data_IF_886588044455
#
_entry.id   IF_886588044455
#
_cell.length_a   1.000
_cell.length_b   1.000
_cell.length_c   1.000
_cell.angle_alpha   90.00
_cell.angle_beta   90.00
_cell.angle_gamma   90.00
#
_symmetry.space_group_name_H-M   'P 1'
#
loop_
_entity.id
_entity.type
_entity.pdbx_description
1 polymer ?
#
# COMPACT_ATOMS: atom_id res chain seq x y z
N UNK A 1 7.47 -14.18 -26.53
CA UNK A 1 7.03 -13.08 -25.33
C UNK A 1 5.86 -12.87 -25.00
N UNK A 2 5.39 -12.91 -23.87
CA UNK A 2 4.04 -12.51 -23.81
C UNK A 2 3.26 -11.03 -23.99
N UNK A 3 2.38 -11.09 -24.32
CA UNK A 3 1.40 -9.95 -24.93
C UNK A 3 0.89 -9.39 -23.18
N UNK A 4 0.74 -8.01 -23.35
CA UNK A 4 -0.65 -7.91 -22.05
C UNK A 4 -1.60 -8.62 -22.44
N UNK A 5 -2.15 -8.71 -23.60
CA UNK A 5 -3.36 -9.49 -23.77
C UNK A 5 -3.46 -10.95 -23.26
N UNK A 6 -2.24 -11.35 -23.60
CA UNK A 6 -2.00 -13.05 -22.94
C UNK A 6 -1.92 -13.25 -21.37
N UNK A 7 -1.36 -12.15 -20.89
CA UNK A 7 -0.97 -12.04 -19.32
C UNK A 7 -2.54 -11.49 -18.80
N UNK A 8 -3.23 -11.03 -19.50
CA UNK A 8 -4.26 -10.67 -18.62
C UNK A 8 -5.51 -11.67 -18.62
N UNK A 9 -5.21 -12.42 -20.07
CA UNK A 9 -6.17 -13.71 -20.09
C UNK A 9 -5.77 -15.02 -19.42
N UNK A 10 -4.42 -15.32 -19.15
CA UNK A 10 -3.37 -16.52 -18.44
C UNK A 10 -4.12 -15.64 -16.66
N UNK A 11 -3.52 -14.66 -16.69
CA UNK A 11 -3.55 -13.97 -15.05
C UNK A 11 -4.96 -14.38 -14.79
N UNK A 12 -6.08 -14.18 -15.47
CA UNK A 12 -7.68 -13.88 -15.37
C UNK A 12 -7.84 -15.52 -14.62
N UNK A 13 -7.25 -16.46 -15.94
CA UNK A 13 -7.41 -18.16 -15.10
C UNK A 13 -6.77 -18.43 -14.24
N UNK A 14 -5.41 -17.85 -13.96
CA UNK A 14 -5.06 -18.04 -12.35
C UNK A 14 -5.92 -17.98 -11.26
N UNK A 15 -6.66 -16.53 -11.30
CA UNK A 15 -7.17 -16.13 -10.15
C UNK A 15 -8.37 -16.46 -10.21
N UNK A 16 -9.36 -17.20 -10.86
CA UNK A 16 -10.19 -17.77 -11.23
C UNK A 16 -10.02 -18.72 -10.50
N UNK A 17 -8.93 -19.90 -10.46
CA UNK A 17 -8.77 -21.05 -10.02
C UNK A 17 -8.60 -21.14 -8.53
N UNK A 18 -7.49 -19.61 -8.18
CA UNK A 18 -7.05 -19.66 -7.27
C UNK A 18 -8.51 -18.93 -5.77
N UNK A 19 -9.06 -18.16 -6.36
CA UNK A 19 -9.73 -18.03 -5.59
C UNK A 19 -11.14 -18.33 -5.45
N UNK A 20 -11.80 -19.62 -6.51
CA UNK A 20 -13.16 -19.94 -6.85
C UNK A 20 -13.94 -19.27 -7.04
N UNK A 21 -13.74 -18.06 -7.92
CA UNK A 21 -14.83 -17.24 -8.14
C UNK A 21 -15.14 -17.03 -9.72
N UNK A 22 -15.93 -16.34 -10.10
CA UNK A 22 -16.28 -17.14 -11.33
C UNK A 22 -15.82 -15.48 -12.66
N UNK A 23 -15.51 -16.22 -13.70
CA UNK A 23 -14.79 -15.71 -14.73
C UNK A 23 -14.80 -13.79 -15.12
N UNK A 24 -16.61 -13.67 -14.96
CA UNK A 24 -17.18 -12.05 -14.94
C UNK A 24 -17.25 -11.63 -14.08
N UNK A 25 -16.71 -11.95 -13.25
CA UNK A 25 -15.96 -10.71 -12.16
C UNK A 25 -14.79 -10.46 -12.03
N UNK A 26 -14.04 -11.19 -12.54
CA UNK A 26 -11.96 -10.86 -12.73
C UNK A 26 -12.24 -9.62 -14.12
N UNK A 27 -13.02 -8.65 -13.60
CA UNK A 27 -12.44 -7.59 -14.43
C UNK A 27 -11.53 -6.90 -14.26
N UNK A 28 -10.44 -5.68 -15.04
CA UNK A 28 -9.51 -4.98 -15.03
C UNK A 28 -9.63 -4.47 -13.81
N UNK A 29 -10.90 -3.67 -13.05
CA UNK A 29 -10.31 -2.85 -12.15
C UNK A 29 -10.94 -3.60 -11.09
N UNK A 30 -11.38 -4.63 -10.84
CA UNK A 30 -11.69 -5.86 -9.72
C UNK A 30 -10.06 -5.90 -8.80
N UNK A 31 -11.11 -5.00 -7.18
CA UNK A 31 -9.88 -5.49 -6.45
C UNK A 31 -9.61 -7.00 -5.71
N UNK A 32 -8.54 -7.73 -5.66
CA UNK A 32 -8.34 -9.39 -5.34
C UNK A 32 -8.86 -9.13 -3.92
N UNK A 33 -8.68 -7.78 -3.10
CA UNK A 33 -9.09 -8.68 -1.45
C UNK A 33 -10.92 -8.11 -1.42
N UNK A 34 -11.08 -6.55 -2.16
CA UNK A 34 -12.82 -6.41 -1.66
C UNK A 34 -13.51 -6.79 -2.53
N UNK A 35 -13.11 -7.18 -3.80
CA UNK A 35 -14.61 -7.64 -4.89
C UNK A 35 -14.25 -9.35 -5.14
N UNK A 36 -12.94 -9.74 -5.18
CA UNK A 36 -12.78 -11.52 -5.35
C UNK A 36 -12.85 -11.88 -4.35
N UNK A 37 -12.41 -10.96 -2.41
CA UNK A 37 -12.27 -12.06 -1.77
C UNK A 37 -11.19 -12.54 -0.82
N UNK A 38 -10.02 -12.32 -1.92
CA UNK A 38 -9.06 -12.52 -1.40
C UNK A 38 -8.30 -13.01 -0.26
N UNK A 39 -7.59 -14.00 0.44
CA UNK A 39 -7.26 -13.90 1.76
C UNK A 39 -5.59 -13.94 1.81
N UNK A 40 -5.14 -14.19 2.50
CA UNK A 40 -3.56 -14.17 3.14
C UNK A 40 -3.19 -14.64 2.16
N UNK A 41 -3.65 -16.18 2.57
CA UNK A 41 -3.66 -17.68 2.05
C UNK A 41 -2.89 -17.45 0.13
N UNK A 42 -4.26 -16.87 -0.68
CA UNK A 42 -4.70 -16.73 -1.57
C UNK A 42 -3.12 -16.18 -2.72
N UNK A 43 -2.87 -15.10 -1.71
CA UNK A 43 -2.08 -14.70 -2.37
C UNK A 43 -0.62 -15.60 -2.49
N UNK A 44 -0.70 -16.33 -1.50
CA UNK A 44 0.91 -17.32 -1.78
C UNK A 44 0.42 -18.41 -3.04
N UNK A 45 -0.65 -19.08 -3.17
CA UNK A 45 -1.29 -19.63 -4.03
C UNK A 45 -0.66 -19.01 -5.81
N UNK A 46 -1.24 -17.88 -5.64
CA UNK A 46 -1.24 -16.99 -6.99
C UNK A 46 -0.03 -16.25 -7.07
N UNK A 47 0.89 -15.99 -6.37
CA UNK A 47 2.29 -15.49 -5.93
C UNK A 47 2.96 -16.94 -6.86
N UNK A 48 2.83 -18.10 -6.28
CA UNK A 48 3.54 -19.51 -6.63
C UNK A 48 2.94 -19.66 -8.01
N UNK A 49 1.52 -19.56 -8.41
CA UNK A 49 1.14 -19.50 -10.35
C UNK A 49 1.73 -18.89 -10.93
N UNK A 50 1.95 -17.56 -10.88
CA UNK A 50 2.38 -16.91 -11.29
C UNK A 50 3.94 -16.85 -11.53
N UNK A 51 4.79 -16.99 -10.36
CA UNK A 51 6.02 -17.52 -10.81
C UNK A 51 6.19 -18.55 -11.46
N UNK A 52 5.40 -19.55 -11.91
CA UNK A 52 5.62 -20.72 -12.33
C UNK A 52 5.05 -20.72 -13.69
N UNK A 53 4.26 -19.74 -13.89
CA UNK A 53 3.85 -19.37 -15.22
C UNK A 53 4.40 -18.37 -16.11
N UNK A 54 4.92 -16.62 -15.55
CA UNK A 54 6.00 -16.31 -16.04
C UNK A 54 7.10 -15.92 -15.76
N UNK A 55 7.38 -16.58 -15.00
CA UNK A 55 8.56 -16.41 -14.18
C UNK A 55 8.70 -15.31 -13.13
N UNK A 56 7.94 -14.57 -12.98
CA UNK A 56 7.86 -13.53 -12.48
C UNK A 56 7.37 -13.93 -10.51
N UNK A 57 8.25 -13.44 -9.49
CA UNK A 57 8.31 -13.18 -8.73
C UNK A 57 7.68 -12.15 -8.00
N UNK A 58 6.03 -11.73 -7.63
CA UNK A 58 5.06 -11.36 -6.78
C UNK A 58 5.54 -10.89 -5.42
N UNK A 59 5.88 -8.90 -5.21
CA UNK A 59 6.49 -8.69 -4.25
C UNK A 59 5.41 -8.60 -2.63
N UNK A 60 4.52 -10.08 -2.96
CA UNK A 60 4.43 -10.32 -1.87
C UNK A 60 4.60 -10.27 -0.24
N UNK A 61 5.72 -10.55 -0.24
CA UNK A 61 6.48 -9.95 0.99
C UNK A 61 6.63 -8.75 1.69
N UNK A 62 7.03 -7.85 0.68
CA UNK A 62 7.55 -6.67 0.58
C UNK A 62 6.20 -5.69 0.97
N UNK A 63 4.63 -5.98 0.46
CA UNK A 63 4.20 -5.13 0.52
C UNK A 63 3.21 -5.73 1.76
N UNK A 64 3.24 -6.40 1.90
CA UNK A 64 3.11 -7.29 4.00
C UNK A 64 3.94 -6.43 4.92
N UNK A 65 4.96 -6.82 4.45
CA UNK A 65 5.70 -5.92 5.06
C UNK A 65 5.70 -4.51 6.01
N UNK A 66 5.52 -3.74 4.35
CA UNK A 66 5.12 -2.06 4.24
C UNK A 66 3.78 -2.16 5.00
N UNK A 67 2.95 -2.83 4.50
CA UNK A 67 1.42 -2.64 5.23
C UNK A 67 1.04 -3.02 6.65
N UNK A 68 2.43 -3.62 6.84
CA UNK A 68 2.37 -3.79 9.05
C UNK A 68 2.73 -2.45 9.35
N UNK A 69 3.83 -2.13 8.15
CA UNK A 69 4.79 -1.11 9.05
C UNK A 69 3.52 0.27 9.15
N UNK A 70 2.56 0.53 7.68
CA UNK A 70 1.97 1.38 7.71
C UNK A 70 1.05 1.37 8.66
N UNK A 71 -0.09 -0.29 9.28
CA UNK A 71 -0.76 -0.25 9.97
C UNK A 71 -0.24 0.00 11.50
N UNK A 72 0.73 -0.36 11.73
CA UNK A 72 1.34 0.10 13.00
C UNK A 72 1.95 1.85 12.88
N UNK A 73 2.10 3.06 12.33
CA UNK A 73 2.29 4.14 11.84
C UNK A 73 3.93 4.22 12.09
N UNK A 74 4.50 2.88 11.57
CA UNK A 74 6.33 3.25 11.22
C UNK A 74 6.55 4.03 11.07
N UNK A 75 6.30 4.59 9.63
CA UNK A 75 6.64 5.80 8.94
C UNK A 75 6.47 7.27 9.48
N UNK A 76 5.10 7.43 10.49
CA UNK A 76 4.80 8.16 11.00
C UNK A 76 5.91 8.28 12.62
N UNK A 77 5.96 7.29 12.94
CA UNK A 77 7.36 7.27 14.09
C UNK A 77 8.41 7.92 13.62
N UNK A 78 9.14 7.32 12.58
CA UNK A 78 10.28 7.50 11.70
C UNK A 78 10.27 8.78 11.71
N UNK A 79 9.06 9.53 11.09
CA UNK A 79 9.40 11.37 10.90
C UNK A 79 9.33 11.82 12.03
N UNK A 80 8.83 11.36 13.48
CA UNK A 80 8.81 11.69 13.91
C UNK A 80 10.09 12.01 15.10
N UNK A 81 10.58 10.93 15.08
CA UNK A 81 11.87 10.14 15.20
C UNK A 81 13.42 11.50 15.14
N UNK A 82 13.42 11.22 13.44
CA UNK A 82 13.86 12.09 12.87
C UNK A 82 13.92 13.47 12.69
N UNK A 83 12.99 14.13 13.20
CA UNK A 83 12.58 15.51 12.70
C UNK A 83 12.89 16.07 14.37
N UNK A 84 12.23 15.18 15.31
CA UNK A 84 12.10 15.87 16.80
C UNK A 84 13.41 14.82 17.78
N UNK A 85 13.92 13.83 17.70
CA UNK A 85 14.40 12.61 18.65
C UNK A 85 13.84 12.21 19.31
N UNK A 86 12.42 12.11 18.80
CA UNK A 86 11.36 11.46 19.41
C UNK A 86 10.95 10.12 19.51
N UNK A 87 11.07 9.60 20.07
CA UNK A 87 10.50 7.84 19.75
C UNK A 87 9.19 7.44 20.40
N UNK A 88 8.64 7.36 19.90
CA UNK A 88 7.28 6.92 20.39
C UNK A 88 6.91 5.15 20.83
N UNK A 89 6.95 4.29 21.91
CA UNK A 89 6.20 3.38 22.20
C UNK A 89 5.58 2.71 21.02
N UNK A 90 5.24 1.61 21.10
CA UNK A 90 3.90 0.97 20.38
C UNK A 90 2.51 1.33 21.43
N UNK A 91 2.67 1.39 22.32
CA UNK A 91 1.82 1.39 23.31
C UNK A 91 1.35 3.03 23.60
N UNK A 92 1.84 3.73 23.05
CA UNK A 92 1.78 5.14 23.22
C UNK A 92 0.98 5.23 21.48
N UNK A 93 1.58 4.80 20.61
CA UNK A 93 1.23 4.57 19.06
C UNK A 93 0.07 4.08 19.09
N UNK A 94 -0.67 3.27 19.93
CA UNK A 94 -2.34 2.99 19.77
C UNK A 94 -2.92 4.04 20.38
N UNK A 95 -2.32 4.65 20.87
CA UNK A 95 -3.04 6.18 21.17
C UNK A 95 -3.42 7.15 20.40
N UNK A 96 -2.40 6.95 19.28
CA UNK A 96 -2.25 8.43 17.97
C UNK A 96 -3.24 7.67 17.11
N UNK A 97 -3.28 6.05 16.90
CA UNK A 97 -4.06 5.73 15.41
C UNK A 97 -5.35 6.42 14.93
N UNK A 98 -6.37 6.86 16.22
CA UNK A 98 -7.39 7.64 15.63
C UNK A 98 -7.47 9.17 15.61
N UNK A 99 -6.15 9.59 16.04
CA UNK A 99 -6.34 11.12 15.44
C UNK A 99 -5.27 11.61 14.52
N UNK A 100 -5.77 12.81 13.95
CA UNK A 100 -5.44 13.65 12.65
C UNK A 100 -3.65 13.56 13.42
N UNK A 101 -2.66 14.21 12.30
CA UNK A 101 -1.75 14.41 12.34
C UNK A 101 -1.37 15.99 12.95
N UNK A 102 -2.53 16.81 12.86
CA UNK A 102 -2.48 18.24 13.94
C UNK A 102 -2.60 18.01 15.55
N UNK A 103 -3.48 16.79 15.60
CA UNK A 103 -4.13 16.43 17.48
C UNK A 103 -2.79 15.64 17.33
N UNK A 104 -1.91 14.52 16.75
CA UNK A 104 -0.70 14.29 17.49
C UNK A 104 0.39 14.97 17.78
N UNK A 105 0.63 15.47 16.95
CA UNK A 105 1.49 16.71 17.00
C UNK A 105 1.54 17.28 18.39
N UNK A 106 0.19 18.31 18.54
CA UNK A 106 -0.46 18.51 19.39
C UNK A 106 -0.05 17.97 21.32
N UNK A 107 -0.82 16.47 20.98
CA UNK A 107 0.05 15.89 21.84
C UNK A 107 1.40 15.11 22.05
N UNK A 108 1.94 15.11 21.15
CA UNK A 108 3.49 15.06 21.00
C UNK A 108 4.47 16.15 21.96
N UNK A 109 3.53 17.71 21.46
CA UNK A 109 4.41 19.06 21.96
C UNK A 109 4.13 18.96 23.64
N UNK A 110 2.82 18.69 23.90
CA UNK A 110 2.67 18.59 25.37
C UNK A 110 3.10 17.09 26.26
N UNK A 111 3.51 16.03 25.86
CA UNK A 111 4.56 15.15 25.98
C UNK A 111 5.73 15.21 26.43
N UNK A 112 6.17 16.21 25.22
CA UNK A 112 7.48 16.14 25.17
C UNK A 112 8.17 17.68 25.53
N UNK A 113 7.28 18.72 25.46
CA UNK A 113 8.03 19.99 25.38
C UNK A 113 8.91 20.64 24.02
N UNK A 114 8.50 19.45 23.07
CA UNK A 114 9.10 20.05 21.70
C UNK A 114 8.14 21.13 21.22
N UNK A 115 8.79 21.70 20.59
CA UNK A 115 7.85 23.13 20.20
C UNK A 115 7.43 22.69 18.85
N UNK A 116 6.28 22.64 18.07
CA UNK A 116 5.95 22.32 16.95
C UNK A 116 5.40 23.73 15.87
N UNK A 117 5.93 23.49 15.15
CA UNK A 117 6.04 24.69 14.42
C UNK A 117 4.53 25.13 13.71
N UNK A 118 3.89 25.88 13.25
CA UNK A 118 2.75 26.17 12.11
C UNK A 118 3.22 25.61 10.64
N UNK A 119 2.02 25.08 10.16
CA UNK A 119 2.59 24.22 9.18
C UNK A 119 2.97 22.87 9.07
N UNK A 120 3.55 22.51 10.24
CA UNK A 120 4.13 21.25 10.34
C UNK A 120 3.11 20.06 10.11
N UNK A 121 1.82 19.49 10.81
CA UNK A 121 1.02 18.97 10.46
C UNK A 121 1.09 18.77 8.79
N UNK A 122 0.68 19.76 7.80
CA UNK A 122 0.69 19.84 6.62
C UNK A 122 2.45 19.12 6.02
N UNK A 123 3.41 19.81 6.59
CA UNK A 123 4.32 19.03 6.29
C UNK A 123 4.41 17.60 6.58
N UNK A 124 4.41 16.99 7.30
CA UNK A 124 4.00 15.44 7.70
C UNK A 124 3.45 15.23 6.96
N UNK A 125 2.45 15.48 6.57
CA UNK A 125 1.03 15.18 6.05
C UNK A 125 1.35 14.28 4.35
N UNK A 126 2.78 15.57 3.69
CA UNK A 126 2.48 15.13 2.52
C UNK A 126 3.81 14.65 2.42
N UNK A 127 5.11 14.61 3.45
CA UNK A 127 6.26 13.70 3.67
C UNK A 127 5.53 12.50 3.71
N UNK A 128 4.66 11.84 4.66
CA UNK A 128 4.03 10.40 4.58
C UNK A 128 3.20 10.63 3.06
N UNK A 129 2.67 11.16 2.66
CA UNK A 129 1.97 10.59 1.42
C UNK A 129 3.31 10.44 0.26
N UNK A 130 4.13 10.94 0.19
CA UNK A 130 5.30 11.18 -0.56
C UNK A 130 6.09 9.93 -0.72
N UNK A 131 5.76 9.27 0.75
CA UNK A 131 6.73 8.08 1.25
C UNK A 131 5.38 7.02 0.78
N UNK A 132 4.22 7.13 0.89
CA UNK A 132 3.42 5.81 0.45
C UNK A 132 3.13 5.47 -0.96
N UNK A 133 3.74 6.94 -1.77
CA UNK A 133 3.69 7.25 -3.07
C UNK A 133 4.85 5.95 -3.13
N UNK A 134 6.52 6.36 -2.62
CA UNK A 134 7.59 6.07 -3.55
C UNK A 134 7.61 4.21 -2.82
N UNK A 135 7.36 4.24 -2.12
CA UNK A 135 6.96 2.63 -1.68
C UNK A 135 6.43 1.75 -2.39
N UNK A 136 5.52 2.18 -3.02
CA UNK A 136 4.26 1.56 -4.13
C UNK A 136 5.37 1.29 -5.35
N UNK A 137 5.67 2.56 -5.83
CA UNK A 137 6.62 2.58 -6.86
C UNK A 137 7.94 1.58 -6.80
N UNK A 138 8.32 1.19 -5.70
CA UNK A 138 9.44 -0.06 -4.91
C UNK A 138 8.90 -0.98 -5.14
N UNK A 139 8.07 -1.20 -4.87
CA UNK A 139 7.67 -2.55 -5.35
C UNK A 139 6.95 -3.02 -6.57
N UNK A 140 7.17 -1.78 -7.21
CA UNK A 140 6.63 -2.18 -8.70
C UNK A 140 5.57 -1.96 -9.04
N UNK A 141 4.72 -1.03 -8.31
CA UNK A 141 3.28 -1.27 -8.59
C UNK A 141 3.22 0.20 -9.31
N UNK A 142 2.46 0.76 -9.72
CA UNK A 142 1.93 2.77 -10.64
C UNK A 142 1.33 3.29 -9.14
N UNK A 143 2.34 4.34 -8.72
CA UNK A 143 1.39 5.06 -7.82
C UNK A 143 0.78 6.27 -8.69
N UNK A 144 1.01 6.29 -9.59
CA UNK A 144 -0.19 7.41 -10.71
C UNK A 144 -1.64 6.53 -9.63
N UNK A 145 -2.38 5.30 -8.97
CA UNK A 145 -2.92 4.84 -8.67
C UNK A 145 -3.22 5.87 -7.45
N UNK A 146 -2.58 6.78 -6.73
CA UNK A 146 -2.78 7.09 -5.66
C UNK A 146 -2.90 8.33 -5.70
N UNK A 147 -4.11 8.89 -5.22
CA UNK A 147 -4.87 10.39 -4.78
C UNK A 147 -3.72 11.07 -3.77
N UNK A 148 -2.56 11.61 -4.10
CA UNK A 148 -1.77 12.20 -3.42
C UNK A 148 -2.47 13.32 -2.34
N UNK A 149 -3.18 13.82 -2.27
CA UNK A 149 -4.23 15.28 -2.39
C UNK A 149 -5.32 14.61 -1.44
N UNK A 150 -5.56 13.91 -1.80
CA UNK A 150 -6.81 12.60 -1.15
C UNK A 150 -6.05 12.30 -0.06
N UNK A 151 -4.63 11.65 -0.23
CA UNK A 151 -4.27 11.08 1.09
C UNK A 151 -3.29 11.59 2.40
N UNK A 152 -3.04 13.15 1.84
CA UNK A 152 -3.06 13.96 2.73
C UNK A 152 -4.33 14.55 3.67
N UNK A 153 -5.41 14.72 3.03
CA UNK A 153 -6.32 15.22 3.58
C UNK A 153 -7.48 14.37 4.46
N UNK A 154 -6.49 13.01 4.36
CA UNK A 154 -6.87 11.89 4.76
C UNK A 154 -6.19 11.87 6.20
N UNK A 155 -4.68 11.90 6.16
CA UNK A 155 -3.62 11.70 7.28
C UNK A 155 -3.85 13.11 7.91
N UNK A 156 -4.43 14.53 8.18
CA UNK A 156 -4.51 15.31 8.72
C UNK A 156 -5.76 14.95 9.67
N UNK A 157 -6.54 14.15 9.00
CA UNK A 157 -8.07 13.78 9.87
C UNK A 157 -7.92 13.01 10.40
N UNK A 158 -6.83 11.78 10.27
CA UNK A 158 -7.16 10.19 10.97
C UNK A 158 -5.43 9.57 10.14
N UNK A 159 -4.44 9.24 10.98
CA UNK A 159 -3.65 8.49 10.70
C UNK A 159 -4.10 7.35 9.86
N UNK A 160 -4.71 6.75 11.15
CA UNK A 160 -5.34 5.14 10.46
C UNK A 160 -6.60 5.47 9.75
N UNK A 161 -6.68 6.10 8.38
CA UNK A 161 -7.88 6.33 8.06
C UNK A 161 -8.19 5.12 6.78
N UNK A 162 -9.42 5.14 7.21
CA UNK A 162 -9.98 3.21 6.72
C UNK A 162 -9.78 3.70 4.79
N UNK A 163 -9.86 5.20 4.23
CA UNK A 163 -10.01 5.44 3.13
C UNK A 163 -8.27 5.16 2.35
N UNK A 164 -7.22 5.46 3.48
CA UNK A 164 -5.98 5.35 3.11
C UNK A 164 -5.96 3.79 2.60
N UNK A 165 -6.39 2.64 3.89
CA UNK A 165 -6.45 1.27 3.83
C UNK A 165 -7.01 0.95 2.46
N UNK A 166 -8.17 1.44 2.19
CA UNK A 166 -8.79 1.25 0.91
C UNK A 166 -8.24 1.41 -0.66
N UNK A 167 -7.66 2.21 -0.46
CA UNK A 167 -6.73 3.06 -1.74
C UNK A 167 -5.73 1.85 -1.93
N UNK A 168 -5.23 1.28 -0.28
CA UNK A 168 -3.96 0.36 -0.44
C UNK A 168 -4.52 -1.01 -1.27
N UNK A 169 -5.71 -1.14 -0.62
CA UNK A 169 -6.23 -2.69 -1.17
C UNK A 169 -6.38 -2.42 -2.31
N UNK A 170 -6.66 -1.53 -2.74
CA UNK A 170 -7.79 -1.14 -4.63
C UNK A 170 -6.25 -1.31 -5.25
N UNK A 171 -4.91 -1.29 -4.80
CA UNK A 171 -3.70 -1.34 -5.86
C UNK A 171 -3.83 -2.62 -6.13
N UNK A 172 -4.14 -3.41 -5.60
CA UNK A 172 -4.15 -4.89 -5.84
C UNK A 172 -5.84 -5.27 -6.62
N UNK A 173 -5.34 -5.08 -7.94
CA UNK A 173 -6.35 -5.42 -9.12
C UNK A 173 -6.19 -6.08 -9.92
N UNK A 174 -6.95 -6.94 -11.09
CA UNK A 174 -6.24 -7.39 -11.50
C UNK A 174 -5.84 -6.49 -12.79
N UNK A 175 -6.55 -5.29 -12.76
CA UNK A 175 -5.09 -4.48 -14.49
C UNK A 175 -3.73 -4.48 -13.36
N UNK A 176 -3.53 -4.14 -12.15
CA UNK A 176 -2.52 -3.65 -11.75
C UNK A 176 -1.39 -4.59 -11.45
N UNK A 177 -1.80 -6.07 -11.90
CA UNK A 177 -1.29 -7.25 -11.48
C UNK A 177 -0.67 -7.95 -12.82
N UNK A 178 -1.62 -7.14 -14.04
CA UNK A 178 -1.57 -7.36 -15.49
C UNK A 178 -0.21 -6.61 -15.36
N UNK A 179 -0.12 -4.85 -15.55
CA UNK A 179 0.68 -4.50 -15.82
C UNK A 179 1.80 -4.42 -15.09
N UNK A 180 2.13 -4.81 -13.76
CA UNK A 180 3.00 -5.75 -12.98
C UNK A 180 4.33 -6.75 -13.95
N UNK A 181 3.10 -7.76 -13.87
CA UNK A 181 3.75 -8.83 -14.67
C UNK A 181 4.23 -8.63 -16.44
N UNK A 182 3.37 -7.56 -17.17
CA UNK A 182 3.79 -7.40 -18.14
C UNK A 182 5.23 -6.82 -18.74
N UNK A 183 5.28 -6.02 -17.76
CA UNK A 183 6.61 -4.85 -17.52
C UNK A 183 7.53 -5.40 -17.29
N UNK A 184 7.58 -6.94 -16.46
CA UNK A 184 8.68 -7.94 -15.87
C UNK A 184 8.97 -9.08 -16.92
N UNK A 185 7.70 -9.25 -17.31
CA UNK A 185 7.91 -10.66 -19.56
C UNK A 185 8.67 -9.92 -20.00
N UNK A 186 8.73 -8.24 -20.26
CA UNK A 186 9.28 -7.52 -20.87
C UNK A 186 10.72 -7.40 -20.95
N UNK A 187 10.82 -6.84 -19.70
CA UNK A 187 12.27 -6.87 -19.16
C UNK A 187 13.54 -7.90 -19.60
N UNK A 188 12.82 -9.02 -19.56
CA UNK A 188 13.53 -9.88 -19.13
C UNK A 188 14.70 -10.38 -20.49
N UNK A 189 14.25 -9.63 -21.45
CA UNK A 189 14.74 -10.18 -22.62
C UNK A 189 16.29 -8.97 -23.21
N UNK A 190 16.41 -8.12 -22.29
CA UNK A 190 17.49 -7.17 -22.63
C UNK A 190 18.77 -7.65 -21.60
#
# INVERSE_FOLDING_TARGET
MWTREEVEKTLREILVDALGVDEDKVVSDASLVHDLGAESIDFLDIGFRVQQTFGVELPNKAIQEKALSWRNMGEFSRILEERYGVRIAPEEMRQLHTMGIPEALGWLGERTGVAIQNGEAENIAAALADRLISEVESVGFRASLIDREGVIQQLLQNLNSPKIMEGMVRLFSMGSLVDFISTRVGEKTQ
#
